data_IF_625939680028
#
_entry.id   IF_625939680028
#
_cell.length_a   1.000
_cell.length_b   1.000
_cell.length_c   1.000
_cell.angle_alpha   90.00
_cell.angle_beta   90.00
_cell.angle_gamma   90.00
#
_symmetry.space_group_name_H-M   'P 1'
#
loop_
_entity.id
_entity.type
_entity.pdbx_description
1 polymer ?
#
# COMPACT_ATOMS: atom_id res chain seq x y z
N UNK A 1 21.48 0.93 15.89
CA UNK A 1 21.86 1.15 14.18
C UNK A 1 20.55 1.14 13.70
N UNK A 2 20.20 2.20 13.17
CA UNK A 2 18.95 1.60 11.83
C UNK A 2 19.66 1.12 10.78
N UNK A 3 19.43 -0.06 10.57
CA UNK A 3 19.92 -0.81 8.98
C UNK A 3 18.63 -0.24 7.98
N UNK A 4 19.85 0.30 7.28
CA UNK A 4 19.86 1.00 5.43
C UNK A 4 19.11 -0.36 5.01
N UNK A 5 18.21 -0.45 4.50
CA UNK A 5 17.09 -1.14 3.84
C UNK A 5 17.51 -0.71 2.25
N UNK A 6 17.78 -1.55 1.44
CA UNK A 6 17.95 -1.14 0.00
C UNK A 6 17.20 -2.39 -0.29
N UNK A 7 16.50 -2.31 -1.40
CA UNK A 7 15.74 -3.34 -2.60
C UNK A 7 16.27 -2.78 -4.01
N UNK A 8 16.44 -3.80 -4.53
CA UNK A 8 16.60 -4.06 -5.92
C UNK A 8 15.54 -4.75 -6.43
N UNK A 9 14.67 -4.68 -7.39
CA UNK A 9 13.68 -4.99 -8.29
C UNK A 9 14.24 -4.84 -9.76
N UNK A 10 14.28 -6.38 -10.25
CA UNK A 10 14.39 -5.85 -11.91
C UNK A 10 13.16 -6.01 -12.33
N UNK A 11 12.72 -5.42 -13.41
CA UNK A 11 11.45 -5.43 -13.91
C UNK A 11 10.46 -4.25 -13.47
N UNK A 12 10.76 -3.87 -12.60
CA UNK A 12 9.47 -2.18 -12.39
C UNK A 12 9.66 -1.06 -13.17
N UNK A 13 10.74 -0.70 -13.51
CA UNK A 13 11.28 0.27 -15.15
C UNK A 13 10.29 -0.26 -15.96
N UNK A 14 10.06 -1.15 -16.78
CA UNK A 14 9.60 -1.55 -17.87
C UNK A 14 8.36 -2.08 -17.22
N UNK A 15 8.05 -2.27 -15.86
CA UNK A 15 6.47 -1.88 -15.58
C UNK A 15 5.84 -0.36 -15.52
N UNK A 16 6.59 0.26 -15.12
CA UNK A 16 6.42 2.07 -15.03
C UNK A 16 6.00 2.33 -16.45
N UNK A 17 6.86 1.90 -17.39
CA UNK A 17 6.96 2.41 -18.81
C UNK A 17 5.21 1.98 -19.15
N UNK A 18 5.06 0.59 -18.96
CA UNK A 18 3.73 -0.35 -19.23
C UNK A 18 2.46 0.62 -18.53
N UNK A 19 2.86 1.07 -17.47
CA UNK A 19 1.82 1.90 -16.76
C UNK A 19 1.38 2.93 -17.42
N UNK A 20 2.17 3.64 -17.84
CA UNK A 20 2.36 5.25 -18.29
C UNK A 20 1.83 5.16 -19.86
N UNK A 21 1.73 3.65 -20.69
CA UNK A 21 0.99 3.55 -21.82
C UNK A 21 -1.03 3.37 -21.48
N UNK A 22 -1.03 3.52 -20.20
CA UNK A 22 -2.20 3.40 -20.15
C UNK A 22 -2.96 5.15 -19.59
N UNK A 23 -4.56 5.73 -19.52
CA UNK A 23 -4.86 6.70 -19.45
C UNK A 23 -4.39 6.81 -17.94
N UNK A 24 -4.12 7.64 -17.61
CA UNK A 24 -3.68 8.44 -16.22
C UNK A 24 -4.66 8.00 -15.36
N UNK A 25 -5.88 8.30 -15.39
CA UNK A 25 -6.38 7.26 -14.51
C UNK A 25 -7.04 6.06 -14.43
N UNK A 26 -6.66 5.28 -15.09
CA UNK A 26 -6.60 3.92 -15.36
C UNK A 26 -5.51 3.56 -14.14
N UNK A 27 -4.12 4.27 -14.94
CA UNK A 27 -2.70 3.66 -14.43
C UNK A 27 -2.87 4.37 -12.56
N UNK A 28 -3.03 5.24 -12.36
CA UNK A 28 -3.53 5.58 -10.94
C UNK A 28 -4.33 4.54 -10.18
N UNK A 29 -5.85 4.20 -10.73
CA UNK A 29 -6.50 3.50 -9.79
C UNK A 29 -5.90 1.70 -9.27
N UNK A 30 -5.04 1.49 -10.78
CA UNK A 30 -4.70 0.05 -10.89
C UNK A 30 -3.89 0.36 -9.85
N UNK A 31 -2.52 1.00 -9.57
CA UNK A 31 -1.67 1.11 -8.50
C UNK A 31 -2.20 1.54 -7.54
N UNK A 32 -3.41 2.55 -7.16
CA UNK A 32 -3.70 2.10 -6.02
C UNK A 32 -4.67 0.72 -5.19
N UNK A 33 -5.07 0.21 -6.07
CA UNK A 33 -5.75 -1.20 -5.67
C UNK A 33 -4.83 -2.41 -5.49
N UNK A 34 -3.67 -2.46 -6.29
CA UNK A 34 -2.39 -3.35 -6.00
C UNK A 34 -1.05 -2.72 -4.58
N UNK A 35 -1.77 -1.79 -4.46
CA UNK A 35 -0.77 -1.50 -3.03
C UNK A 35 -1.93 -1.61 -1.77
N UNK A 36 -3.20 -0.97 -2.15
CA UNK A 36 -3.85 -2.05 -0.79
C UNK A 36 -3.95 -3.43 -0.91
N UNK A 37 -4.01 -4.26 -1.82
CA UNK A 37 -4.38 -5.22 -1.71
C UNK A 37 -2.67 -5.97 -0.92
N UNK A 38 -1.17 -5.72 -1.80
CA UNK A 38 -0.12 -5.55 -1.22
C UNK A 38 0.14 -5.58 0.34
N UNK A 39 -0.81 -4.06 0.99
CA UNK A 39 -0.25 -3.67 1.93
C UNK A 39 -1.21 -4.38 3.19
N UNK A 40 -2.33 -5.39 2.62
CA UNK A 40 -3.08 -5.88 3.49
C UNK A 40 -2.13 -7.28 4.38
N UNK A 41 -1.37 -7.50 3.78
CA UNK A 41 -0.03 -8.41 4.14
C UNK A 41 1.07 -7.97 5.46
N UNK A 42 0.98 -6.60 5.74
CA UNK A 42 1.08 -5.67 6.53
C UNK A 42 0.47 -5.81 7.27
N UNK A 43 -0.77 -5.38 6.96
CA UNK A 43 -1.78 -4.67 7.92
C UNK A 43 -2.32 -6.21 8.82
N UNK A 44 -2.23 -7.13 8.11
CA UNK A 44 -2.63 -8.84 8.79
C UNK A 44 -1.37 -8.93 10.02
N UNK A 45 0.09 -9.04 9.57
CA UNK A 45 0.98 -8.90 10.50
C UNK A 45 0.86 -8.01 11.90
N UNK A 46 0.86 -6.89 11.60
CA UNK A 46 0.51 -5.78 12.45
C UNK A 46 -0.91 -5.92 13.43
N UNK A 47 -1.56 -6.75 12.96
CA UNK A 47 -2.72 -7.17 13.71
C UNK A 47 -2.35 -7.97 14.66
N UNK A 48 -1.40 -9.17 14.35
CA UNK A 48 -1.31 -10.46 15.32
C UNK A 48 -0.29 -10.08 16.06
N UNK A 49 0.30 -8.56 15.92
CA UNK A 49 1.51 -8.26 16.65
C UNK A 49 0.80 -7.76 17.81
N UNK A 50 -0.29 -6.75 17.60
CA UNK A 50 -0.68 -5.88 18.28
C UNK A 50 -1.42 -6.53 19.30
N UNK A 51 -0.85 -6.12 20.48
CA UNK A 51 -1.25 -5.89 22.25
C UNK A 51 -2.85 -6.40 22.06
N UNK A 52 -3.40 -6.99 22.94
CA UNK A 52 -5.26 -7.03 23.07
C UNK A 52 -5.07 -6.97 24.40
N UNK A 53 -5.96 -5.48 24.66
CA UNK A 53 -7.13 -5.32 25.81
C UNK A 53 -8.08 -6.15 25.16
N UNK A 54 -9.12 -4.82 25.06
CA UNK A 54 -10.60 -4.96 24.50
C UNK A 54 -10.34 -5.22 22.94
N UNK A 55 -9.31 -5.47 22.26
CA UNK A 55 -9.09 -5.73 20.76
C UNK A 55 -9.09 -4.16 19.77
N UNK A 56 -9.83 -3.42 20.39
CA UNK A 56 -10.10 -2.41 19.44
C UNK A 56 -8.69 -1.44 18.57
N UNK A 57 -7.07 -1.67 19.54
CA UNK A 57 -6.01 -1.31 18.65
C UNK A 57 -6.09 -2.41 17.05
N UNK A 58 -6.39 -3.56 17.37
CA UNK A 58 -6.00 -4.57 16.44
C UNK A 58 -6.76 -4.19 15.44
N UNK A 59 -8.36 -3.90 15.51
CA UNK A 59 -9.28 -3.59 14.78
C UNK A 59 -9.44 -2.12 13.84
N UNK A 60 -8.50 -1.26 14.69
CA UNK A 60 -8.53 -0.31 13.90
C UNK A 60 -7.53 -0.02 12.87
N UNK A 61 -6.36 -1.04 12.74
CA UNK A 61 -5.21 -1.11 11.90
C UNK A 61 -6.11 -2.00 10.27
N UNK A 62 -5.62 -0.69 9.19
CA UNK A 62 -6.41 -1.20 8.11
C UNK A 62 -5.57 -0.45 7.19
N UNK A 63 -5.98 -0.76 5.74
CA UNK A 63 -5.07 -0.18 4.88
C UNK A 63 -5.96 0.76 4.00
N UNK A 64 -5.40 2.02 3.87
CA UNK A 64 -6.23 3.02 2.99
C UNK A 64 -5.32 4.01 2.05
N UNK A 65 -6.06 4.81 1.29
CA UNK A 65 -5.20 5.76 0.63
C UNK A 65 -5.75 6.46 1.61
N UNK A 66 -6.47 6.87 2.43
CA UNK A 66 -7.20 8.07 2.85
C UNK A 66 -6.67 8.48 4.19
N UNK A 67 -6.40 9.11 4.94
CA UNK A 67 -6.01 9.66 6.29
C UNK A 67 -7.00 10.45 7.12
N UNK A 68 -6.84 10.42 8.07
CA UNK A 68 -8.05 11.33 9.09
C UNK A 68 -7.35 12.94 8.73
N UNK A 69 -8.42 14.00 9.36
CA UNK A 69 -8.01 15.11 8.98
C UNK A 69 -6.64 15.42 9.89
N UNK A 70 -6.49 14.83 11.35
CA UNK A 70 -5.37 14.70 12.10
C UNK A 70 -4.13 14.50 11.18
N UNK A 71 -4.56 13.15 10.65
CA UNK A 71 -3.06 12.30 10.54
C UNK A 71 -2.24 12.97 9.45
N UNK A 72 -3.11 13.44 8.41
CA UNK A 72 -2.58 14.37 7.45
C UNK A 72 -2.15 15.73 7.70
N UNK A 73 -2.83 16.14 8.69
CA UNK A 73 -1.63 17.32 9.36
C UNK A 73 -0.44 17.34 9.20
N UNK A 74 0.09 16.08 9.82
CA UNK A 74 1.24 15.40 9.96
C UNK A 74 2.39 14.98 9.02
N UNK A 75 1.32 14.89 7.66
CA UNK A 75 2.10 14.24 6.34
C UNK A 75 2.22 15.07 5.18
N UNK A 76 3.47 15.12 4.55
CA UNK A 76 3.54 15.59 3.31
C UNK A 76 3.40 14.22 2.34
N UNK A 77 2.07 14.76 1.37
CA UNK A 77 2.35 13.76 -0.40
C UNK A 77 3.54 14.15 -0.87
N UNK A 78 4.07 12.85 -0.92
CA UNK A 78 5.66 12.58 -1.79
C UNK A 78 5.46 12.18 -3.28
N UNK A 79 4.31 11.10 -3.68
CA UNK A 79 3.71 10.47 -4.85
C UNK A 79 2.43 10.76 -5.08
N UNK A 80 2.24 10.32 -6.43
CA UNK A 80 1.11 10.70 -7.05
C UNK A 80 0.24 9.73 -6.79
N UNK A 81 0.16 8.41 -5.98
CA UNK A 81 -0.86 7.49 -5.46
C UNK A 81 0.06 6.89 -4.04
N UNK A 82 -0.36 7.03 -2.86
CA UNK A 82 -0.08 6.86 -1.67
C UNK A 82 -0.84 6.10 -1.13
N UNK A 83 -0.66 5.02 -0.30
CA UNK A 83 -1.58 3.64 0.68
C UNK A 83 -1.20 4.16 2.07
N UNK A 84 -1.82 4.20 2.87
CA UNK A 84 -1.43 4.22 4.43
C UNK A 84 -1.72 2.73 5.28
N UNK A 85 -0.71 2.12 5.79
CA UNK A 85 -1.15 1.07 6.76
C UNK A 85 -0.99 1.37 8.39
N UNK A 86 -1.55 1.44 8.96
CA UNK A 86 -1.78 1.43 10.46
C UNK A 86 -3.24 1.62 11.28
N UNK A 87 -2.92 2.36 12.53
CA UNK A 87 -4.15 1.76 13.12
C UNK A 87 -4.85 3.32 12.71
N UNK A 88 -6.08 3.35 13.12
CA UNK A 88 -6.96 4.45 12.88
C UNK A 88 -6.36 5.85 13.82
N UNK A 89 -7.48 7.30 13.96
CA UNK A 89 -6.47 8.35 14.46
C UNK A 89 -6.64 8.29 15.49
N UNK A 90 -6.50 7.01 16.50
CA UNK A 90 -6.53 7.23 18.00
C UNK A 90 -4.91 7.49 18.13
N UNK A 91 -4.55 8.69 19.04
CA UNK A 91 -3.23 8.36 19.91
C UNK A 91 -2.73 7.25 20.38
N UNK A 92 -3.50 6.71 21.24
CA UNK A 92 -3.17 5.62 22.19
C UNK A 92 -2.16 4.78 20.62
N UNK A 93 -2.41 4.22 19.78
CA UNK A 93 -1.64 3.44 18.97
C UNK A 93 -0.23 3.80 18.51
N UNK A 94 0.09 5.22 18.72
CA UNK A 94 1.06 5.58 18.85
C UNK A 94 2.08 5.38 19.81
N UNK A 95 1.31 5.79 21.02
CA UNK A 95 1.50 5.65 22.12
C UNK A 95 2.26 3.53 22.49
N UNK A 96 1.39 2.88 22.07
CA UNK A 96 1.43 2.17 22.02
C UNK A 96 2.67 1.28 21.43
N UNK A 97 2.90 1.71 20.41
CA UNK A 97 3.96 1.30 19.29
C UNK A 97 5.39 2.14 20.22
N UNK A 98 5.44 2.90 20.75
CA UNK A 98 6.58 3.66 20.95
C UNK A 98 6.83 3.81 22.21
N UNK A 99 6.27 3.55 23.43
CA UNK A 99 6.11 3.74 25.07
C UNK A 99 5.34 5.21 25.27
N UNK A 100 5.29 5.80 26.73
CA UNK A 100 5.70 6.27 26.91
C UNK A 100 6.58 6.90 28.22
N UNK A 101 6.60 8.12 28.74
CA UNK A 101 7.49 7.82 30.13
C UNK A 101 6.47 7.09 31.22
N UNK A 102 5.08 6.35 30.99
CA UNK A 102 5.10 5.62 31.85
C UNK A 102 4.90 3.90 31.82
N UNK A 103 4.88 4.02 30.37
CA UNK A 103 4.33 2.80 29.71
C UNK A 103 5.46 2.25 29.03
N UNK A 104 6.40 0.88 28.85
CA UNK A 104 6.93 0.42 28.36
C UNK A 104 6.59 0.47 26.33
N UNK A 105 7.26 1.00 25.27
CA UNK A 105 6.67 0.62 24.05
C UNK A 105 6.58 -0.98 23.61
N UNK A 106 5.25 -0.76 22.81
CA UNK A 106 5.06 -2.26 22.37
C UNK A 106 4.75 -2.72 21.18
N UNK A 107 5.90 -2.49 20.17
CA UNK A 107 5.85 -2.34 18.93
C UNK A 107 5.22 -3.31 18.08
N UNK A 108 4.31 -3.36 17.25
CA UNK A 108 3.49 -3.97 16.21
C UNK A 108 3.34 -4.01 14.79
N UNK A 109 3.70 -2.53 14.67
CA UNK A 109 3.70 -1.83 13.07
C UNK A 109 5.38 -2.03 12.50
N UNK A 110 5.87 -1.55 13.35
CA UNK A 110 7.39 -1.79 12.72
C UNK A 110 7.69 -3.05 12.63
N UNK A 111 7.60 -4.36 13.38
CA UNK A 111 8.11 -5.29 13.53
C UNK A 111 7.01 -6.16 12.43
N UNK A 112 6.22 -5.78 11.72
CA UNK A 112 5.23 -6.30 10.91
C UNK A 112 6.03 -5.56 9.70
N UNK A 113 6.42 -4.55 9.45
CA UNK A 113 7.09 -4.08 7.98
C UNK A 113 8.01 -5.08 8.41
N UNK A 114 9.08 -5.13 9.02
CA UNK A 114 10.39 -5.79 8.73
C UNK A 114 10.06 -6.84 8.30
N UNK A 115 8.93 -7.49 8.66
CA UNK A 115 9.03 -9.05 8.24
C UNK A 115 8.23 -9.26 7.12
N UNK A 116 7.42 -8.13 6.59
CA UNK A 116 6.42 -7.95 5.22
C UNK A 116 7.08 -7.46 4.06
N UNK A 117 8.24 -6.15 4.30
CA UNK A 117 8.08 -5.25 3.48
C UNK A 117 8.69 -5.86 2.43
N UNK A 118 9.39 -6.81 1.95
CA UNK A 118 9.87 -7.95 0.78
C UNK A 118 8.66 -8.16 0.31
N UNK A 119 7.52 -8.69 0.97
CA UNK A 119 6.72 -9.55 0.25
C UNK A 119 5.67 -8.32 -0.19
N UNK A 120 5.14 -7.45 0.33
CA UNK A 120 4.86 -6.09 -0.23
C UNK A 120 4.99 -5.98 -1.09
N UNK A 121 6.48 -5.50 -1.69
CA UNK A 121 7.10 -5.07 -2.90
C UNK A 121 6.63 -6.34 -4.00
N UNK A 122 6.95 -7.44 -3.68
CA UNK A 122 7.07 -8.58 -5.07
C UNK A 122 5.26 -8.80 -5.21
N UNK A 123 4.57 -8.80 -4.26
CA UNK A 123 3.08 -8.68 -4.52
C UNK A 123 2.54 -7.65 -5.25
N UNK A 124 2.87 -6.31 -4.80
CA UNK A 124 2.24 -5.06 -5.64
C UNK A 124 2.97 -5.48 -7.08
N UNK A 125 4.20 -5.91 -7.32
CA UNK A 125 5.08 -6.13 -8.55
C UNK A 125 3.68 -7.21 -9.59
N UNK A 126 3.49 -8.18 -8.84
CA UNK A 126 2.49 -9.35 -9.40
C UNK A 126 1.39 -8.53 -10.11
N UNK A 127 0.57 -8.22 -8.71
CA UNK A 127 -0.37 -7.40 -8.94
C UNK A 127 -0.69 -6.32 -10.05
N UNK A 128 -0.07 -5.36 -9.73
CA UNK A 128 0.27 -4.75 -11.20
C UNK A 128 0.38 -5.41 -12.70
N UNK A 129 1.79 -5.93 -12.64
CA UNK A 129 1.86 -5.93 -14.07
C UNK A 129 0.45 -7.25 -14.62
N UNK A 130 0.12 -7.94 -13.60
CA UNK A 130 -1.25 -8.77 -14.08
C UNK A 130 -2.18 -7.23 -14.28
N UNK A 131 -2.99 -6.58 -13.85
CA UNK A 131 -3.51 -5.05 -14.22
C UNK A 131 -3.28 -4.80 -14.82
N UNK A 132 -2.28 -4.25 -15.68
CA UNK A 132 -1.18 -3.66 -16.71
C UNK A 132 -1.75 -4.70 -17.87
N UNK A 133 -1.42 -5.81 -18.07
CA UNK A 133 -1.43 -7.25 -19.06
C UNK A 133 -3.58 -6.97 -19.27
N UNK A 134 -4.02 -7.18 -18.27
CA UNK A 134 -5.70 -7.04 -18.18
C UNK A 134 -5.96 -5.53 -19.29
N UNK A 135 -5.34 -4.15 -18.81
CA UNK A 135 -5.88 -3.27 -19.09
C UNK A 135 -5.40 -3.24 -20.41
N UNK A 136 -3.96 -3.43 -20.98
CA UNK A 136 -3.84 -3.57 -22.18
C UNK A 136 -4.74 -4.31 -23.23
N UNK A 137 -4.61 -5.33 -22.87
CA UNK A 137 -6.23 -6.41 -23.50
C UNK A 137 -7.23 -5.54 -23.96
N UNK A 138 -8.19 -4.98 -22.96
CA UNK A 138 -9.40 -4.03 -22.73
C UNK A 138 -8.66 -2.87 -23.52
N UNK A 139 -8.08 -2.42 -24.16
CA UNK A 139 -7.63 -1.37 -24.68
C UNK A 139 -8.03 -1.59 -26.07
N UNK A 140 -6.70 -3.02 -25.99
CA UNK A 140 -6.50 -3.26 -27.39
C UNK A 140 -8.44 -3.93 -28.66
N UNK A 141 -9.02 -4.28 -27.41
CA UNK A 141 -10.41 -4.82 -27.80
C UNK A 141 -10.67 -3.60 -27.62
N UNK A 142 -10.96 -2.68 -27.37
CA UNK A 142 -11.90 -1.59 -27.34
C UNK A 142 -11.44 -0.92 -28.64
N UNK A 143 -10.40 -0.49 -29.31
CA UNK A 143 -9.99 0.12 -30.27
C UNK A 143 -10.09 -0.80 -31.49
N UNK A 144 -9.79 -2.18 -31.72
CA UNK A 144 -10.47 -2.70 -32.61
C UNK A 144 -11.88 -2.51 -32.89
N UNK A 145 -13.34 -2.72 -32.04
CA UNK A 145 -14.37 -2.50 -31.79
C UNK A 145 -14.67 -0.78 -32.56
N UNK A 146 -13.87 0.11 -31.91
CA UNK A 146 -13.66 1.21 -32.91
C UNK A 146 -13.72 1.80 -34.25
N UNK A 147 -12.00 0.89 -34.92
CA UNK A 147 -12.04 0.75 -36.03
C UNK A 147 -13.14 0.08 -36.76
N UNK A 148 -13.86 -0.86 -35.83
CA UNK A 148 -14.62 -1.96 -37.36
C UNK A 148 -15.93 -0.85 -37.39
N UNK A 149 -16.11 0.30 -36.27
CA UNK A 149 -17.69 0.82 -36.39
C UNK A 149 -17.44 2.29 -37.34
N UNK A 150 -16.30 2.95 -37.81
CA UNK A 150 -15.86 3.52 -38.90
C UNK A 150 -15.65 2.98 -39.96
N UNK A 151 -15.18 2.13 -39.97
CA UNK A 151 -15.45 1.32 -41.88
C UNK A 151 -16.92 1.12 -42.13
#
# INVERSE_FOLDING_TARGET
>A
MPRNFSLRTTGLRELDAALGKLPKAVGKRVTRDALIEAGEVTAQAARALAPVDKGYLRESITVGSKLSRSQRKALETRSSVEVYVGPGPHPQGIMQEFGTFKEPAQPFMRPAWDATGEQVLGRTGVILSDAVMKAAARHARKEAKRRQRKG
#
